data_IF_486936035886
#
_entry.id   IF_486936035886
#
_cell.length_a   1.000
_cell.length_b   1.000
_cell.length_c   1.000
_cell.angle_alpha   90.00
_cell.angle_beta   90.00
_cell.angle_gamma   90.00
#
_symmetry.space_group_name_H-M   'P 1'
#
loop_
_entity.id
_entity.type
_entity.pdbx_description
1 polymer ?
#
# COMPACT_ATOMS: atom_id res chain seq x y z
N UNK A 1 17.25 -16.64 9.18
CA UNK A 1 16.12 -15.61 9.73
C UNK A 1 16.62 -14.75 8.38
N UNK A 2 15.82 -14.25 7.78
CA UNK A 2 15.87 -13.26 6.58
C UNK A 2 15.22 -12.50 6.48
N UNK A 3 15.36 -10.74 6.99
CA UNK A 3 15.20 -9.58 6.88
C UNK A 3 14.55 -9.14 5.41
N UNK A 4 13.40 -8.74 5.83
CA UNK A 4 12.22 -8.39 5.19
C UNK A 4 12.39 -6.86 5.11
N UNK A 5 12.53 -6.29 3.89
CA UNK A 5 12.25 -4.36 4.19
C UNK A 5 10.72 -4.49 3.30
N UNK A 6 10.46 -3.32 4.19
CA UNK A 6 9.03 -2.48 3.73
C UNK A 6 10.00 -1.12 3.50
N UNK A 7 8.70 -0.41 2.90
CA UNK A 7 8.27 0.65 1.86
C UNK A 7 7.49 1.27 2.73
N UNK A 8 7.35 2.13 3.67
CA UNK A 8 6.34 3.15 3.83
C UNK A 8 6.47 4.41 3.25
N UNK A 9 5.51 4.54 2.61
CA UNK A 9 5.03 6.20 1.83
C UNK A 9 4.04 6.61 1.81
N UNK A 10 4.19 7.89 2.51
CA UNK A 10 3.38 8.66 3.13
C UNK A 10 3.10 10.19 2.63
N UNK A 11 3.12 10.06 0.92
CA UNK A 11 2.55 10.95 0.13
C UNK A 11 0.94 10.42 -0.08
N UNK A 12 0.52 11.58 -0.43
CA UNK A 12 -0.91 11.57 -0.68
C UNK A 12 -1.18 11.91 -2.18
N UNK A 13 -0.30 11.74 -2.65
CA UNK A 13 0.29 12.42 -4.44
C UNK A 13 0.43 11.08 -5.09
N UNK A 14 -0.86 10.35 -5.61
CA UNK A 14 -0.79 8.90 -6.22
C UNK A 14 0.53 8.94 -7.44
N UNK A 15 1.05 9.97 -8.18
CA UNK A 15 1.92 9.59 -9.00
C UNK A 15 3.40 9.58 -8.18
N UNK A 16 3.76 10.54 -7.58
CA UNK A 16 4.81 10.37 -6.33
C UNK A 16 4.82 9.17 -5.60
N UNK A 17 3.76 8.79 -5.01
CA UNK A 17 3.57 7.44 -4.86
C UNK A 17 4.20 5.99 -5.30
N UNK A 18 3.61 5.85 -6.65
CA UNK A 18 4.01 5.28 -8.10
C UNK A 18 5.44 5.26 -8.00
N UNK A 19 5.84 6.48 -8.11
CA UNK A 19 7.49 6.67 -8.54
C UNK A 19 8.17 6.29 -7.66
N UNK A 20 7.99 6.89 -6.67
CA UNK A 20 8.82 5.72 -5.36
C UNK A 20 9.21 4.73 -5.17
N UNK A 21 7.66 4.05 -5.13
CA UNK A 21 7.52 2.55 -5.40
C UNK A 21 8.33 1.49 -6.23
N UNK A 22 8.03 2.41 -7.84
CA UNK A 22 8.70 1.86 -8.59
C UNK A 22 10.29 2.06 -8.89
N UNK A 23 10.62 3.50 -8.46
CA UNK A 23 12.01 3.76 -7.99
C UNK A 23 12.85 2.77 -7.29
N UNK A 24 12.64 2.21 -5.84
CA UNK A 24 12.98 1.61 -4.84
C UNK A 24 12.36 -0.16 -5.05
N UNK A 25 11.45 -0.34 -5.96
CA UNK A 25 11.27 -1.90 -5.99
C UNK A 25 12.17 -3.32 -5.98
N UNK A 26 13.45 -2.65 -6.49
CA UNK A 26 14.24 -3.88 -6.10
C UNK A 26 15.04 -3.91 -4.78
N UNK A 27 14.91 -3.23 -4.04
CA UNK A 27 15.25 -2.76 -2.73
C UNK A 27 14.16 -4.05 -1.91
N UNK A 28 12.44 -3.89 -2.33
CA UNK A 28 11.97 -3.82 -1.04
C UNK A 28 11.77 -5.21 -1.26
N UNK A 29 10.88 -5.80 0.19
CA UNK A 29 10.01 -6.94 0.31
C UNK A 29 8.28 -6.91 0.21
N UNK A 30 8.35 -5.27 0.77
CA UNK A 30 6.33 -4.92 1.15
C UNK A 30 6.32 -3.65 0.83
N UNK A 31 5.61 -3.07 -0.33
CA UNK A 31 4.72 -1.76 -0.38
C UNK A 31 3.40 -1.66 0.46
N UNK A 32 4.16 -0.59 1.57
CA UNK A 32 2.95 -0.13 2.23
C UNK A 32 2.25 0.76 1.55
N UNK A 33 0.66 0.14 1.16
CA UNK A 33 0.08 1.87 0.41
C UNK A 33 -0.37 2.82 1.70
N UNK A 34 -0.08 3.37 2.00
CA UNK A 34 0.04 4.50 3.43
C UNK A 34 -1.47 4.93 3.20
N UNK A 35 -2.12 5.42 4.83
CA UNK A 35 -3.45 6.18 5.10
C UNK A 35 -3.86 7.40 4.44
N UNK A 36 -2.38 7.98 4.34
CA UNK A 36 -3.05 9.30 3.59
C UNK A 36 -3.30 9.04 2.30
N UNK A 37 -2.35 8.33 1.07
CA UNK A 37 -2.96 8.03 -0.34
C UNK A 37 -4.28 7.01 0.06
N UNK A 38 -4.51 6.03 0.43
CA UNK A 38 -5.76 5.38 0.70
C UNK A 38 -6.82 6.39 1.08
N UNK A 39 -6.96 7.38 1.67
CA UNK A 39 -8.04 8.44 1.90
C UNK A 39 -8.16 9.62 0.67
N UNK A 40 -7.26 9.70 0.00
CA UNK A 40 -7.35 10.67 -1.16
C UNK A 40 -7.10 9.36 -2.32
N UNK A 41 -6.52 8.14 -2.98
CA UNK A 41 -7.12 7.64 -3.82
C UNK A 41 -8.60 6.50 -3.59
N UNK A 42 -8.75 6.00 -2.65
CA UNK A 42 -9.58 4.93 -2.02
C UNK A 42 -8.68 3.44 -2.63
N UNK A 43 -9.48 2.69 -2.22
CA UNK A 43 -8.65 1.01 -1.98
C UNK A 43 -7.98 0.87 -3.68
N UNK A 44 -9.02 1.87 -4.44
CA UNK A 44 -8.51 1.55 -5.90
C UNK A 44 -6.74 0.94 -6.23
N UNK A 45 -6.22 2.24 -5.21
CA UNK A 45 -4.77 2.42 -5.20
C UNK A 45 -3.96 1.06 -5.43
N UNK A 46 -4.83 0.14 -4.30
CA UNK A 46 -4.29 -0.77 -3.46
C UNK A 46 -4.03 -2.16 -4.55
N UNK A 47 -4.95 -2.06 -5.91
CA UNK A 47 -5.17 -2.91 -6.74
C UNK A 47 -4.44 -2.54 -8.10
N UNK A 48 -4.03 -1.07 -8.62
CA UNK A 48 -2.91 -1.21 -9.45
C UNK A 48 -1.93 -1.10 -8.79
N UNK A 49 -1.82 -0.92 -7.94
CA UNK A 49 0.29 -0.97 -7.44
C UNK A 49 0.44 -3.07 -7.08
N UNK A 50 -1.06 -3.39 -6.95
CA UNK A 50 -0.51 -5.24 -7.20
C UNK A 50 -0.45 -5.49 -8.60
N UNK A 51 -0.99 -4.65 -9.96
CA UNK A 51 -0.99 -5.36 -11.12
C UNK A 51 0.52 -4.24 -11.89
N UNK A 52 0.78 -3.42 -11.19
CA UNK A 52 2.33 -2.62 -11.52
C UNK A 52 3.31 -3.61 -10.92
N UNK A 53 3.55 -3.97 -9.56
CA UNK A 53 4.11 -4.72 -9.07
C UNK A 53 3.94 -6.36 -8.52
N UNK A 54 3.44 -7.26 -9.11
CA UNK A 54 2.63 -8.02 -8.68
C UNK A 54 3.77 -9.38 -7.88
N UNK A 55 4.84 -9.07 -8.15
CA UNK A 55 5.47 -9.81 -7.05
C UNK A 55 6.25 -9.50 -5.84
N UNK A 56 5.47 -8.00 -5.58
CA UNK A 56 5.70 -8.04 -4.39
C UNK A 56 4.22 -7.69 -2.92
N UNK A 57 5.45 -8.15 -1.91
CA UNK A 57 3.82 -7.73 -1.06
C UNK A 57 3.16 -6.66 -0.83
N UNK A 58 1.83 -6.38 -0.66
CA UNK A 58 1.42 -5.54 -0.81
C UNK A 58 0.70 -5.31 0.90
N UNK A 59 0.97 -4.14 1.55
CA UNK A 59 0.62 -3.97 2.89
C UNK A 59 -0.67 -2.39 2.54
N UNK A 60 -2.15 -3.01 2.62
CA UNK A 60 -2.49 -1.96 2.90
C UNK A 60 -3.04 -1.02 4.22
N UNK A 61 -2.38 -0.13 4.51
CA UNK A 61 -2.66 0.56 5.77
C UNK A 61 -3.87 1.61 6.43
N UNK A 62 -4.43 0.73 6.55
CA UNK A 62 -6.10 1.13 6.70
C UNK A 62 -6.70 1.48 7.70
N UNK A 63 -5.79 1.20 8.77
CA UNK A 63 -5.68 1.79 10.48
C UNK A 63 -7.31 1.22 10.83
N UNK A 64 -8.22 0.00 10.72
CA UNK A 64 -9.09 -0.52 11.20
C UNK A 64 -9.52 -0.88 12.60
N UNK A 65 -10.00 -0.12 12.98
CA UNK A 65 -10.15 0.14 14.52
C UNK A 65 -11.53 0.53 15.10
N UNK A 66 -12.71 0.72 14.28
CA UNK A 66 -13.91 0.97 14.89
C UNK A 66 -14.75 0.29 14.72
N UNK A 67 -15.39 0.32 13.19
CA UNK A 67 -16.62 -0.81 12.63
C UNK A 67 -15.77 -1.87 12.26
N UNK A 68 -15.09 -2.88 13.10
CA UNK A 68 -14.01 -4.22 12.61
C UNK A 68 -14.91 -5.05 12.09
N UNK A 69 -16.37 -5.05 11.98
CA UNK A 69 -17.09 -6.13 10.72
C UNK A 69 -17.17 -5.26 9.70
N UNK A 70 -17.65 -4.21 9.42
CA UNK A 70 -18.28 -3.12 8.53
C UNK A 70 -16.45 -2.62 7.37
N UNK A 71 -15.93 -2.51 7.99
CA UNK A 71 -14.49 -1.85 7.64
C UNK A 71 -13.56 -3.20 7.15
N UNK A 72 -14.01 -4.08 7.59
CA UNK A 72 -13.36 -5.32 7.34
C UNK A 72 -13.99 -5.84 5.48
N UNK A 73 -15.10 -5.55 5.57
CA UNK A 73 -16.22 -5.86 4.42
C UNK A 73 -15.93 -4.87 3.60
N UNK A 74 -15.33 -3.54 3.85
CA UNK A 74 -15.08 -2.82 2.71
C UNK A 74 -13.58 -2.86 2.37
N UNK A 75 -12.41 -3.49 3.12
CA UNK A 75 -11.12 -3.74 2.63
C UNK A 75 -11.38 -5.14 2.07
N UNK A 76 -11.83 -6.33 2.17
CA UNK A 76 -11.71 -7.45 1.57
C UNK A 76 -12.69 -7.59 0.49
#
# INVERSE_FOLDING_TARGET
MMILLQLANDTHVKSDFIRTAEEVADYIDIIEVGTPVILAHGTALVREISDRLPDHTILADMKIVDGGYVEAVMAF
#
